data_IF_792316616859
#
_entry.id   IF_792316616859
#
_cell.length_a   1.000
_cell.length_b   1.000
_cell.length_c   1.000
_cell.angle_alpha   90.00
_cell.angle_beta   90.00
_cell.angle_gamma   90.00
#
_symmetry.space_group_name_H-M   'P 1'
#
loop_
_entity.id
_entity.type
_entity.pdbx_description
1 polymer ?
#
# COMPACT_ATOMS: atom_id res chain seq x y z
N UNK A 1 24.88 4.21 -5.67
CA UNK A 1 23.40 3.42 -4.57
C UNK A 1 22.31 3.24 -5.39
N UNK A 2 21.24 2.25 -5.27
CA UNK A 2 19.96 2.25 -5.42
C UNK A 2 19.27 3.56 -5.14
N UNK A 3 19.65 3.94 -3.98
CA UNK A 3 18.81 4.82 -3.41
C UNK A 3 19.12 6.70 -4.52
N UNK A 4 20.34 6.66 -4.84
CA UNK A 4 20.32 7.78 -5.90
C UNK A 4 19.54 8.18 -6.77
N UNK A 5 19.55 6.43 -7.53
CA UNK A 5 18.19 6.10 -8.78
C UNK A 5 16.95 6.36 -8.36
N UNK A 6 16.75 6.04 -7.26
CA UNK A 6 15.13 6.66 -6.58
C UNK A 6 14.86 7.53 -6.63
N UNK A 7 16.01 8.66 -5.78
CA UNK A 7 15.94 9.76 -6.00
C UNK A 7 15.76 11.19 -7.37
N UNK A 8 16.85 10.66 -7.81
CA UNK A 8 16.47 11.13 -9.66
C UNK A 8 15.10 10.71 -10.29
N UNK A 9 15.01 9.51 -10.37
CA UNK A 9 13.47 9.13 -10.79
C UNK A 9 12.21 10.32 -9.57
N UNK A 10 12.30 9.93 -8.77
CA UNK A 10 11.31 10.77 -7.81
C UNK A 10 11.37 12.32 -8.03
N UNK A 11 12.71 12.67 -8.75
CA UNK A 11 12.40 14.31 -8.69
C UNK A 11 11.82 14.39 -10.41
N UNK A 12 12.20 13.89 -11.11
CA UNK A 12 11.14 13.82 -12.60
C UNK A 12 9.84 13.43 -12.34
N UNK A 13 9.37 12.66 -11.42
CA UNK A 13 7.83 12.41 -11.53
C UNK A 13 7.17 13.39 -10.84
N UNK A 14 8.05 14.13 -9.75
CA UNK A 14 7.16 15.42 -8.86
C UNK A 14 6.81 16.25 -9.90
N UNK A 15 7.61 16.79 -11.32
CA UNK A 15 7.26 17.37 -12.46
C UNK A 15 5.61 17.05 -12.31
N UNK A 16 5.20 16.24 -12.68
CA UNK A 16 3.71 15.82 -12.66
C UNK A 16 2.85 16.05 -12.04
N UNK A 17 1.72 16.80 -12.01
CA UNK A 17 0.68 16.73 -11.38
C UNK A 17 -0.02 15.71 -10.92
N UNK A 18 -0.04 15.04 -9.52
CA UNK A 18 -1.12 13.95 -9.33
C UNK A 18 -1.85 14.28 -9.68
N UNK A 19 -2.70 14.93 -9.32
CA UNK A 19 -4.46 15.08 -9.92
C UNK A 19 -4.40 15.18 -11.64
N UNK A 20 -3.49 15.08 -12.39
CA UNK A 20 -3.56 15.20 -14.14
C UNK A 20 -3.29 13.71 -14.86
N UNK A 21 -2.26 13.08 -13.80
CA UNK A 21 -2.53 11.43 -14.25
C UNK A 21 -3.54 10.50 -14.14
N UNK A 22 -3.92 9.68 -14.85
CA UNK A 22 -5.13 8.70 -14.72
C UNK A 22 -4.74 7.38 -13.51
N UNK A 23 -3.70 7.14 -13.40
CA UNK A 23 -3.30 5.91 -12.81
C UNK A 23 -2.10 6.31 -12.38
N UNK A 24 -1.51 5.51 -11.09
CA UNK A 24 -0.66 5.66 -10.04
C UNK A 24 -0.15 4.57 -9.76
N UNK A 25 0.76 4.64 -9.05
CA UNK A 25 1.55 2.92 -8.67
C UNK A 25 2.67 3.17 -7.52
N UNK A 26 2.98 2.69 -6.75
CA UNK A 26 4.07 2.44 -5.34
C UNK A 26 4.91 2.02 -6.25
N UNK A 27 6.21 2.60 -6.39
CA UNK A 27 7.56 2.41 -7.56
C UNK A 27 7.96 1.12 -6.89
N UNK A 28 8.57 1.21 -5.53
CA UNK A 28 8.72 -0.38 -4.95
C UNK A 28 7.92 -1.49 -4.28
N UNK A 29 6.74 -1.26 -4.83
CA UNK A 29 5.85 -1.90 -4.89
C UNK A 29 6.01 -3.35 -4.75
N UNK A 30 5.51 -4.62 -4.02
CA UNK A 30 5.58 -5.68 -4.10
C UNK A 30 5.20 -6.17 -5.11
N UNK A 31 3.81 -5.94 -4.41
CA UNK A 31 2.55 -6.74 -5.56
C UNK A 31 2.42 -6.37 -7.44
N UNK A 32 3.28 -5.23 -7.60
CA UNK A 32 3.87 -5.50 -9.10
C UNK A 32 2.41 -4.34 -9.48
N UNK A 33 1.70 -4.43 -10.82
CA UNK A 33 0.85 -4.72 -11.88
C UNK A 33 0.08 -4.12 -10.82
N UNK A 34 -0.61 -5.23 -9.88
CA UNK A 34 -1.87 -4.86 -8.66
C UNK A 34 -1.90 -3.78 -8.25
N UNK A 35 -0.80 -3.20 -8.02
CA UNK A 35 -0.70 -1.66 -6.97
C UNK A 35 -0.61 -0.77 -8.33
N UNK A 36 -1.30 -1.09 -9.72
CA UNK A 36 -1.08 0.52 -10.71
C UNK A 36 -2.95 0.55 -9.95
N UNK A 37 -3.25 1.20 -9.34
CA UNK A 37 -4.49 1.91 -9.36
C UNK A 37 -5.11 3.48 -9.97
N UNK A 38 -5.84 3.64 -9.93
CA UNK A 38 -6.86 4.83 -10.57
C UNK A 38 -6.32 5.62 -9.28
N UNK A 39 -5.84 6.90 -9.26
CA UNK A 39 -5.47 8.21 -8.93
C UNK A 39 -6.41 8.56 -7.96
N UNK A 40 -8.19 8.57 -8.77
CA UNK A 40 -8.71 9.11 -7.93
C UNK A 40 -8.87 8.11 -6.72
N UNK A 41 -8.57 7.01 -6.42
CA UNK A 41 -8.59 6.13 -5.05
C UNK A 41 -8.22 6.99 -4.06
N UNK A 42 -7.18 7.65 -4.06
CA UNK A 42 -6.16 8.51 -3.49
C UNK A 42 -6.71 10.34 -3.22
N UNK A 43 -8.18 10.46 -4.09
CA UNK A 43 -8.52 11.98 -3.87
C UNK A 43 -8.81 12.05 -2.41
N UNK A 44 -9.56 10.72 -2.23
CA UNK A 44 -10.22 11.46 -0.61
C UNK A 44 -10.39 9.90 0.51
N UNK A 45 -10.28 10.36 1.80
CA UNK A 45 -10.08 9.78 2.83
C UNK A 45 -11.97 9.19 3.59
N UNK A 46 -12.05 8.91 4.27
CA UNK A 46 -12.89 7.98 4.93
C UNK A 46 -12.48 7.41 6.20
N UNK A 47 -13.32 8.13 7.54
CA UNK A 47 -12.83 7.61 8.92
C UNK A 47 -13.49 6.13 8.75
N UNK A 48 -12.69 5.46 9.37
CA UNK A 48 -13.34 3.82 9.81
C UNK A 48 -12.39 3.85 10.81
N UNK A 49 -13.88 3.31 12.05
CA UNK A 49 -13.39 2.27 12.90
C UNK A 49 -12.41 1.16 13.00
N UNK A 50 -11.37 0.74 13.72
CA UNK A 50 -10.89 -0.19 13.91
C UNK A 50 -10.29 -0.19 15.38
N UNK A 51 -10.64 -1.56 15.98
CA UNK A 51 -10.56 -1.40 16.95
C UNK A 51 -11.44 -0.29 17.95
N UNK A 52 -10.40 0.43 18.91
CA UNK A 52 -11.00 1.40 19.38
C UNK A 52 -11.07 3.02 18.94
N UNK A 53 -10.06 2.43 18.28
CA UNK A 53 -9.39 3.77 17.46
C UNK A 53 -9.69 3.82 16.19
N UNK A 54 -9.90 5.50 15.19
CA UNK A 54 -10.31 5.90 14.35
C UNK A 54 -8.93 5.99 13.17
N UNK A 55 -9.33 5.86 11.98
CA UNK A 55 -8.48 5.74 11.33
C UNK A 55 -8.67 6.29 10.05
N UNK A 56 -7.89 7.25 8.98
CA UNK A 56 -8.43 7.40 7.80
C UNK A 56 -7.83 6.99 7.11
N UNK A 57 -8.82 5.93 6.10
CA UNK A 57 -8.55 5.47 4.91
C UNK A 57 -8.92 6.15 3.67
N UNK A 58 -8.30 4.88 2.62
CA UNK A 58 -8.80 5.49 1.49
C UNK A 58 -10.19 5.03 1.00
N UNK A 59 -10.97 6.24 0.60
CA UNK A 59 -12.35 5.99 0.15
C UNK A 59 -12.72 4.89 -0.27
N UNK A 60 -12.22 4.46 -1.50
CA UNK A 60 -12.44 3.05 -1.61
C UNK A 60 -11.84 2.18 -1.19
N UNK A 61 -11.45 1.99 0.10
CA UNK A 61 -10.34 0.97 0.24
C UNK A 61 -11.08 -0.68 0.17
N UNK A 62 -12.18 -0.76 -0.24
CA UNK A 62 -12.43 -2.31 -0.98
C UNK A 62 -11.90 -2.94 -2.07
N UNK A 63 -12.11 -1.59 -3.25
CA UNK A 63 -11.78 -1.82 -4.52
C UNK A 63 -10.22 -1.74 -4.20
N UNK A 64 -9.11 -1.51 -3.86
CA UNK A 64 -7.65 -0.86 -3.27
C UNK A 64 -7.80 -2.47 -2.56
N UNK A 65 -7.99 -3.36 -1.41
CA UNK A 65 -7.59 -4.00 -1.08
C UNK A 65 -8.11 -5.50 -2.07
N UNK A 66 -9.31 -5.73 -2.65
CA UNK A 66 -9.62 -6.36 -3.66
C UNK A 66 -8.78 -6.91 -5.07
N UNK A 67 -8.12 -5.37 -5.34
CA UNK A 67 -6.99 -5.67 -6.29
C UNK A 67 -5.78 -5.84 -5.81
N UNK A 68 -4.98 -5.66 -4.56
CA UNK A 68 -3.72 -6.03 -4.35
C UNK A 68 -4.19 -7.70 -4.31
N UNK A 69 -4.77 -7.73 -2.99
CA UNK A 69 -5.15 -9.05 -2.20
C UNK A 69 -6.02 -10.00 -2.47
N UNK A 70 -6.70 -9.97 -3.64
CA UNK A 70 -8.26 -10.81 -3.97
C UNK A 70 -9.26 -10.87 -2.78
N UNK A 71 -9.85 -11.58 -2.41
CA UNK A 71 -10.87 -12.12 -1.67
C UNK A 71 -10.09 -11.52 -0.14
N UNK A 72 -9.83 -10.50 0.04
CA UNK A 72 -8.77 -10.34 0.94
C UNK A 72 -9.85 -9.99 2.94
N UNK A 73 -10.79 -10.56 2.69
CA UNK A 73 -11.80 -10.69 4.12
C UNK A 73 -11.30 -12.47 4.62
N UNK A 74 -10.80 -13.36 3.04
CA UNK A 74 -10.57 -14.53 3.83
C UNK A 74 -9.17 -14.74 4.16
N UNK A 75 -9.02 -15.77 5.33
CA UNK A 75 -7.80 -16.10 5.46
C UNK A 75 -7.00 -17.33 4.40
N UNK A 76 -5.86 -16.65 4.02
CA UNK A 76 -5.26 -17.91 3.01
C UNK A 76 -5.03 -18.99 3.69
N UNK A 77 -4.86 -20.50 3.00
CA UNK A 77 -4.88 -21.81 3.74
C UNK A 77 -3.68 -21.81 4.27
N UNK A 78 -3.77 -22.25 5.14
CA UNK A 78 -3.10 -22.89 6.95
C UNK A 78 -1.66 -22.60 6.07
N UNK A 79 -1.71 -23.71 4.97
CA UNK A 79 -0.08 -24.10 4.15
C UNK A 79 0.25 -23.11 3.27
N UNK A 80 -0.50 -21.79 3.28
CA UNK A 80 0.22 -20.55 2.50
C UNK A 80 0.28 -19.39 3.90
N UNK A 81 -0.10 -20.11 5.62
CA UNK A 81 0.09 -18.78 6.45
C UNK A 81 1.74 -18.40 6.70
N UNK A 82 2.58 -18.60 5.98
CA UNK A 82 4.04 -18.48 6.11
C UNK A 82 4.53 -17.33 6.19
N UNK A 83 5.22 -16.90 7.51
CA UNK A 83 5.74 -15.20 7.18
C UNK A 83 6.93 -15.58 5.85
N UNK A 84 7.19 -14.58 5.39
CA UNK A 84 7.94 -14.03 4.30
C UNK A 84 9.19 -13.24 4.50
N UNK A 85 9.54 -12.16 5.71
CA UNK A 85 10.00 -11.86 6.55
C UNK A 85 11.10 -12.25 6.86
N UNK A 86 12.41 -11.92 5.91
CA UNK A 86 14.03 -12.21 6.35
C UNK A 86 14.40 -12.27 7.79
N UNK A 87 13.60 -11.67 8.48
CA UNK A 87 14.25 -11.43 10.32
C UNK A 87 13.39 -11.92 11.02
N UNK A 88 13.77 -12.78 12.16
CA UNK A 88 13.28 -12.92 12.98
C UNK A 88 12.27 -11.67 13.89
N UNK A 89 11.34 -11.62 14.00
CA UNK A 89 10.78 -10.02 14.88
C UNK A 89 10.44 -10.68 16.31
N UNK A 90 11.05 -9.54 17.51
CA UNK A 90 11.02 -9.68 18.88
C UNK A 90 10.51 -8.36 19.00
N UNK A 91 9.79 -8.85 20.52
CA UNK A 91 8.70 -7.45 21.13
C UNK A 91 10.07 -6.98 22.08
N UNK A 92 10.10 -6.02 21.71
CA UNK A 92 10.32 -4.50 22.62
C UNK A 92 9.57 -4.31 23.94
N UNK A 93 10.08 -4.62 25.08
CA UNK A 93 9.16 -4.42 26.42
C UNK A 93 9.04 -2.97 26.44
N UNK A 94 7.55 -2.12 26.68
CA UNK A 94 7.84 -0.50 26.50
C UNK A 94 8.86 -0.50 27.88
N UNK A 95 9.20 0.65 27.63
CA UNK A 95 10.49 1.17 29.04
C UNK A 95 9.24 2.02 30.18
#
# INVERSE_FOLDING_TARGET
SNYKLITDIEKELRKIPFDLVKYCAPMSGSYREREIMPTKFYNSTIELEFEDTKFLAIRDYDKYLSSVYGNYMELPPVEKRKTHHTFTPYWKEEE
#
